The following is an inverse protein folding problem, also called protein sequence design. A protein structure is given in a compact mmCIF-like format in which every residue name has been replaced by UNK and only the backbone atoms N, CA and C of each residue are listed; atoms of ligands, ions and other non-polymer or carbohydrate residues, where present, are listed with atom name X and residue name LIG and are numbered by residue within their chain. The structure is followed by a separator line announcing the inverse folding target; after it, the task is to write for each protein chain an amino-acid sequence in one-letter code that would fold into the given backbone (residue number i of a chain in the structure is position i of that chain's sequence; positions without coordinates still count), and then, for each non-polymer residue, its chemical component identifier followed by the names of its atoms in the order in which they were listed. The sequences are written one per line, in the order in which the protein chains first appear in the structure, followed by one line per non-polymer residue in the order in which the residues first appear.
data_IF_127751549050
#
_entry.id   IF_127751549050
#
_cell.length_a   1.000
_cell.length_b   1.000
_cell.length_c   1.000
_cell.angle_alpha   90.00
_cell.angle_beta   90.00
_cell.angle_gamma   90.00
#
_symmetry.space_group_name_H-M   'P 1'
#
loop_
_entity.id
_entity.type
_entity.pdbx_description
1 polymer ?
#
# COMPACT_ATOMS: atom_id res chain seq x y z
N UNK A 1 -9.22 -23.11 -0.55
CA UNK A 1 -7.97 -21.73 -0.41
C UNK A 1 -7.80 -20.74 -1.01
N UNK A 2 -8.28 -19.62 -0.08
CA UNK A 2 -7.99 -18.30 -0.49
C UNK A 2 -6.41 -18.00 -0.89
N UNK A 3 -6.18 -17.79 -2.43
CA UNK A 3 -4.57 -17.98 -3.18
C UNK A 3 -4.23 -16.55 -3.00
N UNK A 4 -4.56 -15.83 -1.28
CA UNK A 4 -3.75 -14.35 -1.31
C UNK A 4 -2.61 -14.54 -1.37
N UNK A 5 -1.98 -13.73 -1.35
CA UNK A 5 -0.23 -13.73 -0.70
C UNK A 5 0.34 -12.27 0.46
N UNK A 6 0.96 -13.13 1.10
CA UNK A 6 2.00 -12.32 2.28
C UNK A 6 2.30 -11.54 1.46
N UNK A 7 2.93 -9.96 1.97
CA UNK A 7 4.13 -9.31 1.89
C UNK A 7 3.83 -8.55 3.23
N UNK A 8 5.32 -8.22 3.17
CA UNK A 8 6.07 -7.51 4.43
C UNK A 8 7.02 -5.96 3.60
N UNK A 9 6.71 -5.00 4.36
CA UNK A 9 7.16 -3.22 3.82
C UNK A 9 9.15 -3.75 4.56
N UNK A 10 9.86 -3.01 3.81
CA UNK A 10 11.19 -2.88 4.77
C UNK A 10 11.43 -1.93 5.58
N UNK A 11 10.88 -0.94 5.38
CA UNK A 11 10.90 0.20 6.61
C UNK A 11 10.06 -0.19 7.90
N UNK A 12 9.19 -1.04 7.86
CA UNK A 12 8.79 -1.77 8.84
C UNK A 12 9.70 -2.75 9.70
N UNK A 13 10.71 -3.70 9.01
CA UNK A 13 11.07 -4.75 9.45
C UNK A 13 12.45 -5.35 8.87
N UNK A 14 13.16 -4.14 8.01
CA UNK A 14 14.47 -4.67 7.66
C UNK A 14 15.42 -4.13 8.79
N UNK A 15 15.78 -4.94 9.93
CA UNK A 15 17.15 -4.13 10.29
C UNK A 15 17.99 -3.88 9.97
N UNK A 16 18.71 -2.30 10.49
CA UNK A 16 19.95 -1.40 10.02
C UNK A 16 20.93 -2.71 10.70
N UNK A 17 21.46 -2.36 9.43
CA UNK A 17 22.78 -3.49 9.28
C UNK A 17 22.77 -4.88 9.05
N UNK A 18 21.40 -5.40 9.21
CA UNK A 18 21.68 -6.66 8.78
C UNK A 18 21.98 -7.05 7.40
N UNK A 19 22.33 -8.23 6.84
CA UNK A 19 22.56 -8.78 5.94
C UNK A 19 21.16 -8.95 5.23
N UNK A 20 21.26 -8.20 3.87
CA UNK A 20 19.56 -8.78 3.15
C UNK A 20 19.42 -9.92 2.35
N UNK A 21 20.55 -10.47 2.09
CA UNK A 21 20.20 -12.10 1.59
C UNK A 21 19.93 -12.92 2.96
N UNK A 22 19.96 -12.84 4.30
CA UNK A 22 19.92 -13.55 5.36
C UNK A 22 18.38 -13.25 5.48
N UNK A 23 18.26 -11.87 5.74
CA UNK A 23 16.43 -11.63 5.82
C UNK A 23 15.98 -11.91 4.92
N UNK A 24 15.47 -11.74 3.95
CA UNK A 24 14.74 -12.03 2.66
C UNK A 24 14.61 -13.59 2.73
N UNK A 25 15.71 -14.35 3.26
CA UNK A 25 15.75 -15.88 3.20
C UNK A 25 15.10 -16.55 4.08
N UNK A 26 15.10 -15.26 5.41
CA UNK A 26 14.31 -15.95 6.36
C UNK A 26 12.49 -15.68 6.39
N UNK A 27 12.49 -14.25 5.43
CA UNK A 27 11.24 -13.72 5.13
C UNK A 27 10.22 -14.76 4.20
N UNK A 28 11.04 -14.88 3.06
CA UNK A 28 10.32 -16.37 2.84
C UNK A 28 10.38 -17.31 3.51
N UNK A 29 11.12 -18.27 4.18
CA UNK A 29 11.06 -19.53 4.81
C UNK A 29 9.76 -19.10 6.05
N UNK A 30 9.01 -17.76 6.77
CA UNK A 30 8.19 -17.57 7.20
C UNK A 30 7.06 -17.84 6.60
N UNK A 31 7.13 -18.01 5.26
CA UNK A 31 5.76 -18.20 4.33
C UNK A 31 5.39 -16.49 3.66
N UNK A 32 6.09 -15.69 3.23
CA UNK A 32 5.86 -14.70 2.53
C UNK A 32 6.08 -14.60 1.31
N UNK A 33 5.05 -13.86 0.32
CA UNK A 33 5.29 -14.74 -1.17
C UNK A 33 6.02 -12.89 -1.72
N UNK A 34 5.94 -12.00 -0.92
CA UNK A 34 6.20 -10.66 -1.50
C UNK A 34 7.10 -10.19 -0.17
N UNK A 35 8.14 -8.60 -0.76
CA UNK A 35 9.12 -7.81 -0.12
C UNK A 35 8.45 -6.57 -0.82
N UNK A 36 7.77 -5.71 0.30
CA UNK A 36 7.30 -4.03 -0.13
C UNK A 36 8.71 -3.06 0.18
N UNK A 37 8.78 -2.14 -0.90
CA UNK A 37 9.31 -0.40 -0.48
C UNK A 37 10.98 -1.07 -0.84
N UNK A 38 11.67 -2.39 -0.78
CA UNK A 38 12.67 -2.44 -1.13
C UNK A 38 13.39 -1.37 -1.58
N UNK A 39 14.49 -0.69 -0.74
CA UNK A 39 15.34 -0.26 -1.08
C UNK A 39 16.33 -0.85 -2.31
N UNK A 40 16.89 -0.01 -3.39
CA UNK A 40 17.10 -0.90 -4.74
C UNK A 40 18.39 -1.02 -5.08
N UNK A 41 19.50 -0.75 -3.59
CA UNK A 41 20.95 -1.93 -3.33
C UNK A 41 20.41 -2.92 -2.65
N UNK A 42 19.36 -3.54 -2.62
CA UNK A 42 18.24 -4.92 -2.09
C UNK A 42 17.56 -5.70 -2.81
N UNK A 43 17.18 -4.94 -3.78
CA UNK A 43 16.04 -5.49 -4.29
C UNK A 43 16.73 -7.04 -5.26
N UNK A 44 18.11 -6.95 -5.63
CA UNK A 44 18.23 -8.24 -6.35
C UNK A 44 18.24 -9.55 -5.24
N UNK A 45 18.85 -8.54 -3.71
CA UNK A 45 18.39 -9.74 -2.29
C UNK A 45 17.19 -10.42 -2.63
N UNK A 46 15.94 -9.77 -2.60
CA UNK A 46 14.61 -10.50 -2.50
C UNK A 46 14.36 -11.13 -3.45
N UNK A 47 14.44 -10.46 -4.71
CA UNK A 47 14.35 -11.19 -5.97
C UNK A 47 15.14 -12.79 -5.91
N UNK A 48 16.71 -12.41 -5.27
CA UNK A 48 17.00 -14.19 -5.55
C UNK A 48 16.69 -15.36 -4.11
N UNK A 49 15.83 -14.17 -3.28
CA UNK A 49 15.65 -15.43 -2.68
C UNK A 49 13.90 -16.00 -2.28
N UNK A 50 13.19 -15.84 -4.05
CA UNK A 50 12.33 -16.07 -4.38
C UNK A 50 11.21 -14.75 -3.97
N UNK A 51 11.16 -14.17 -3.43
CA UNK A 51 10.51 -13.21 -3.27
C UNK A 51 9.97 -12.11 -4.62
N UNK A 52 8.26 -11.84 -5.00
CA UNK A 52 8.28 -10.77 -5.41
C UNK A 52 8.23 -9.37 -4.71
N UNK A 53 9.03 -8.45 -5.54
CA UNK A 53 8.83 -6.80 -5.06
C UNK A 53 7.27 -6.19 -5.64
N UNK A 54 7.11 -5.84 -4.51
CA UNK A 54 5.43 -5.50 -5.23
C UNK A 54 5.11 -3.83 -5.37
N UNK A 55 5.86 -3.10 -4.53
CA UNK A 55 5.70 -1.72 -4.66
C UNK A 55 6.94 -1.20 -4.86
N UNK A 56 6.94 0.12 -4.90
CA UNK A 56 7.82 1.65 -4.66
C UNK A 56 7.20 2.05 -4.27
N UNK A 57 7.53 3.31 -3.00
CA UNK A 57 7.09 4.30 -2.67
C UNK A 57 7.98 5.33 -3.49
N UNK A 58 6.50 6.13 -3.87
CA UNK A 58 6.99 7.53 -4.32
C UNK A 58 7.02 8.41 -3.28
N UNK A 59 6.75 9.82 -3.70
CA UNK A 59 7.14 11.10 -2.94
C UNK A 59 5.78 11.29 -3.38
N UNK A 60 5.58 12.65 -2.36
CA UNK A 60 4.53 13.00 -2.59
C UNK A 60 3.56 12.94 -1.02
N UNK A 61 4.24 12.44 0.38
CA UNK A 61 3.22 12.09 1.44
C UNK A 61 3.33 13.70 1.75
N UNK A 62 4.05 14.71 1.98
CA UNK A 62 4.21 15.95 2.54
C UNK A 62 3.54 16.57 1.51
N UNK A 63 4.62 17.14 0.81
CA UNK A 63 4.22 17.88 -0.76
C UNK A 63 3.64 17.19 -2.23
N UNK A 64 2.34 17.00 -2.23
CA UNK A 64 1.98 16.09 -2.84
C UNK A 64 1.20 16.66 -4.48
N UNK A 65 0.54 15.28 -4.91
CA UNK A 65 -0.24 16.05 -5.82
C UNK A 65 -1.55 16.87 -5.98
N UNK A 66 -1.52 17.05 -4.67
CA UNK A 66 -3.25 17.85 -4.51
C UNK A 66 -2.34 19.55 -4.90
N UNK A 67 -1.09 19.76 -4.77
CA UNK A 67 -0.59 21.03 -5.42
C UNK A 67 0.01 20.75 -6.49
N UNK A 68 -0.82 22.66 -7.32
CA UNK A 68 0.06 22.30 -8.51
C UNK A 68 1.48 22.48 -8.81
N UNK A 69 2.14 22.94 -8.05
CA UNK A 69 3.76 23.81 -8.11
C UNK A 69 4.98 22.51 -8.14
N UNK A 70 3.96 21.75 -7.54
CA UNK A 70 4.30 20.21 -7.09
C UNK A 70 4.46 19.21 -8.47
N UNK A 71 3.74 19.16 -9.19
CA UNK A 71 3.43 18.22 -10.66
C UNK A 71 4.77 18.15 -11.24
N UNK A 72 5.17 18.72 -12.04
CA UNK A 72 6.31 18.98 -12.51
C UNK A 72 7.38 18.05 -12.04
N UNK A 73 8.11 18.46 -10.68
CA UNK A 73 8.74 17.71 -9.78
C UNK A 73 8.38 16.20 -9.88
N UNK A 74 7.40 15.97 -9.27
CA UNK A 74 6.72 14.91 -8.72
C UNK A 74 6.54 13.85 -10.02
N UNK A 75 5.93 14.48 -11.41
CA UNK A 75 5.54 13.92 -12.69
C UNK A 75 6.78 13.53 -13.37
N UNK A 76 8.13 13.90 -12.83
CA UNK A 76 9.47 13.53 -13.27
C UNK A 76 10.04 12.91 -12.18
N UNK A 77 9.54 12.44 -11.16
CA UNK A 77 10.00 11.14 -10.36
C UNK A 77 9.49 10.35 -10.28
N UNK A 78 8.33 10.35 -10.45
CA UNK A 78 7.23 9.34 -10.41
C UNK A 78 7.63 8.20 -11.95
N UNK A 79 7.72 9.20 -13.35
CA UNK A 79 7.75 8.65 -14.68
C UNK A 79 9.61 7.79 -14.43
N UNK A 80 10.85 8.44 -13.63
CA UNK A 80 12.03 7.81 -13.04
C UNK A 80 11.57 6.16 -12.63
N UNK A 81 10.83 6.39 -11.51
CA UNK A 81 10.67 5.39 -10.50
C UNK A 81 9.75 4.17 -11.96
N UNK A 82 9.13 5.04 -12.80
CA UNK A 82 8.56 4.04 -13.47
C UNK A 82 9.29 2.85 -14.29
N UNK A 83 10.44 3.78 -14.88
CA UNK A 83 11.71 3.28 -15.25
C UNK A 83 12.33 1.93 -14.67
N UNK A 84 12.59 2.27 -13.61
CA UNK A 84 12.98 1.18 -12.26
C UNK A 84 11.87 -0.07 -12.04
N UNK A 85 11.00 0.49 -12.13
CA UNK A 85 9.80 -0.60 -12.00
C UNK A 85 9.82 -1.40 -12.87
N UNK A 86 9.83 -0.84 -14.28
CA UNK A 86 10.00 -1.98 -15.65
C UNK A 86 11.28 -2.77 -15.42
N UNK A 87 12.07 -2.43 -15.54
CA UNK A 87 13.52 -3.13 -15.18
C UNK A 87 13.56 -4.13 -14.35
N UNK A 88 12.44 -4.11 -13.11
CA UNK A 88 12.97 -5.02 -11.69
C UNK A 88 11.38 -5.39 -11.81
N UNK A 89 10.55 -5.45 -12.73
CA UNK A 89 9.27 -6.01 -12.69
C UNK A 89 8.40 -5.54 -11.53
N UNK A 90 8.59 -4.44 -10.89
CA UNK A 90 7.21 -4.51 -10.00
C UNK A 90 6.52 -3.83 -10.74
N UNK A 91 5.11 -3.93 -9.89
CA UNK A 91 3.99 -3.52 -10.81
C UNK A 91 3.45 -2.24 -10.43
N UNK A 92 3.62 -1.77 -9.20
CA UNK A 92 3.09 -0.79 -8.55
C UNK A 92 3.96 0.55 -7.90
N UNK A 93 3.51 1.43 -8.09
CA UNK A 93 4.49 2.67 -7.62
C UNK A 93 3.18 3.38 -6.45
N UNK A 94 3.45 3.66 -5.30
CA UNK A 94 2.49 3.96 -4.30
C UNK A 94 2.49 5.83 -4.26
N UNK A 95 1.53 6.61 -4.22
CA UNK A 95 1.10 7.99 -4.68
C UNK A 95 0.58 8.15 -3.89
N UNK A 96 0.74 9.54 -3.19
CA UNK A 96 -0.02 10.39 -2.31
C UNK A 96 -0.81 11.62 -2.58
N UNK A 97 -1.71 12.06 -2.03
CA UNK A 97 -2.38 13.16 -2.24
C UNK A 97 -1.47 14.81 -1.68
N UNK A 98 -0.79 14.37 -0.50
CA UNK A 98 -0.07 15.22 0.17
C UNK A 98 -0.84 16.05 1.24
N UNK A 99 -0.76 16.92 1.84
CA UNK A 99 -0.81 17.58 3.06
C UNK A 99 -1.87 19.03 2.35
N UNK A 100 -3.37 19.07 2.98
CA UNK A 100 -3.87 19.88 2.64
C UNK A 100 -3.23 21.47 2.85
N UNK A 101 -2.66 21.96 4.02
CA UNK A 101 -2.18 23.10 4.27
C UNK A 101 -3.06 24.31 4.14
N UNK A 102 -4.49 24.32 3.97
CA UNK A 102 -5.77 25.37 4.51
C UNK A 102 -5.98 25.22 3.08
N UNK A 103 -5.92 24.07 2.28
CA UNK A 103 -6.73 23.73 0.97
C UNK A 103 -7.77 23.30 0.76
N UNK A 104 -9.32 23.57 0.52
CA UNK A 104 -10.45 22.78 0.16
C UNK A 104 -10.02 21.34 0.10
N UNK A 105 -11.15 20.63 0.47
CA UNK A 105 -11.70 19.10 -0.05
C UNK A 105 -11.66 18.96 -1.93
N UNK A 106 -12.48 20.23 -1.88
CA UNK A 106 -12.53 20.27 -3.61
C UNK A 106 -11.89 20.49 -4.95
N UNK A 107 -10.77 21.76 -3.71
CA UNK A 107 -9.66 22.37 -4.56
C UNK A 107 -8.67 20.96 -4.24
N UNK A 108 -8.17 20.36 -3.49
CA UNK A 108 -7.35 19.61 -3.55
C UNK A 108 -7.54 18.16 -3.93
N UNK A 109 -8.93 17.84 -4.15
CA UNK A 109 -9.40 16.74 -4.99
C UNK A 109 -9.03 16.91 -6.12
N UNK A 110 -9.64 17.99 -6.55
CA UNK A 110 -9.80 18.69 -8.33
C UNK A 110 -8.24 18.36 -8.45
N UNK A 111 -7.51 18.90 -8.15
CA UNK A 111 -5.86 18.60 -8.15
C UNK A 111 -5.28 18.07 -8.48
N UNK A 112 -5.57 17.08 -7.20
CA UNK A 112 -5.09 15.25 -7.83
C UNK A 112 -5.97 14.83 -8.56
N UNK A 113 -7.01 14.92 -9.60
CA UNK A 113 -7.72 14.09 -10.57
C UNK A 113 -7.12 14.88 -11.39
N UNK A 114 -7.15 15.99 -11.69
CA UNK A 114 -6.04 16.82 -12.89
C UNK A 114 -4.32 15.95 -12.93
N UNK A 115 -3.80 15.96 -12.02
CA UNK A 115 -2.70 16.03 -12.35
C UNK A 115 -2.18 14.27 -12.30
N UNK A 116 -3.12 13.04 -11.54
CA UNK A 116 -2.92 11.76 -11.70
C UNK A 116 -3.43 11.27 -13.21
N UNK A 117 -4.52 12.17 -13.49
CA UNK A 117 -4.94 12.11 -15.06
C UNK A 117 -4.10 12.13 -16.18
N UNK A 118 -3.28 13.66 -16.18
CA UNK A 118 -2.13 13.48 -16.73
C UNK A 118 -0.91 12.59 -16.56
N UNK A 119 -0.57 12.18 -15.80
CA UNK A 119 0.48 11.15 -15.38
C UNK A 119 0.21 10.11 -16.01
N UNK A 120 -0.98 9.81 -15.50
CA UNK A 120 -1.49 7.76 -16.20
C UNK A 120 -1.72 8.10 -17.86
N UNK A 121 -1.52 9.21 -18.40
CA UNK A 121 -1.62 9.16 -19.93
C UNK A 121 -0.22 8.84 -20.45
N UNK A 122 0.99 9.30 -19.19
CA UNK A 122 2.48 9.85 -19.52
C UNK A 122 3.01 8.13 -19.54
N UNK A 123 2.08 7.63 -18.19
CA UNK A 123 3.08 5.72 -18.00
C UNK A 123 1.74 4.86 -18.87
N UNK A 124 1.14 5.91 -19.96
CA UNK A 124 0.21 4.69 -20.97
C UNK A 124 1.13 3.75 -21.40
N UNK A 125 0.76 2.18 -20.89
CA UNK A 125 1.58 1.02 -22.10
C UNK A 125 3.08 0.80 -20.97
N UNK A 126 3.41 1.23 -20.05
CA UNK A 126 4.57 0.75 -19.18
C UNK A 126 4.11 -0.52 -18.35
N UNK A 127 3.15 -0.68 -18.28
CA UNK A 127 2.62 -1.82 -17.65
C UNK A 127 2.53 -1.63 -15.67
N UNK A 128 3.07 -0.31 -15.72
CA UNK A 128 3.30 0.00 -13.99
C UNK A 128 2.13 0.54 -13.67
N UNK A 129 1.46 0.46 -12.53
CA UNK A 129 0.13 1.00 -12.24
C UNK A 129 0.62 1.93 -10.70
N UNK A 130 -0.41 3.19 -10.63
CA UNK A 130 -0.56 4.03 -9.20
C UNK A 130 -1.09 3.25 -8.43
N UNK A 131 -0.72 3.23 -7.16
CA UNK A 131 -1.05 2.77 -5.81
C UNK A 131 -1.53 4.11 -4.93
N UNK A 132 -2.83 4.15 -4.84
CA UNK A 132 -3.07 5.59 -4.46
C UNK A 132 -2.94 5.27 -3.13
N UNK A 133 -2.38 5.58 -2.03
CA UNK A 133 -3.33 5.58 -0.46
C UNK A 133 -3.80 6.44 0.22
N UNK A 134 -4.40 6.48 0.98
CA UNK A 134 -5.25 7.17 1.58
C UNK A 134 -5.26 6.72 3.21
N UNK A 135 -4.10 8.07 3.89
CA UNK A 135 -3.89 8.22 5.22
C UNK A 135 -4.76 8.31 6.41
N UNK A 136 -4.89 8.23 7.48
CA UNK A 136 -5.87 9.03 8.70
C UNK A 136 -5.21 10.09 9.20
N UNK A 137 -6.23 10.80 9.32
CA UNK A 137 -5.76 12.66 10.16
C UNK A 137 -5.51 12.67 11.34
N UNK A 138 -4.96 11.26 12.23
CA UNK A 138 -4.72 11.04 13.61
C UNK A 138 -3.07 11.26 13.45
N UNK A 139 -2.72 10.64 12.90
CA UNK A 139 -1.30 9.98 12.50
C UNK A 139 -0.46 10.72 11.65
N UNK A 140 -0.83 11.45 10.63
CA UNK A 140 -0.49 12.27 9.55
C UNK A 140 -1.84 13.28 9.51
N UNK A 141 -1.45 14.39 10.08
CA UNK A 141 -2.03 15.58 10.29
C UNK A 141 -2.11 16.16 9.43
N UNK A 142 -3.34 17.08 8.69
CA UNK A 142 -3.44 17.69 7.64
C UNK A 142 -3.48 16.89 6.31
N UNK A 143 -3.36 15.61 6.15
CA UNK A 143 -3.20 14.98 5.26
C UNK A 143 -4.75 15.11 4.09
N UNK A 144 -4.87 15.42 2.98
CA UNK A 144 -5.84 15.50 2.57
C UNK A 144 -6.96 14.77 1.86
N UNK A 145 -6.18 13.15 1.52
CA UNK A 145 -7.01 12.31 1.52
C UNK A 145 -6.75 11.31 2.64
N UNK A 146 -7.57 12.03 3.87
CA UNK A 146 -7.54 11.52 5.14
C UNK A 146 -8.83 11.10 5.30
N UNK A 147 -9.61 10.40 4.21
CA UNK A 147 -11.01 9.36 4.06
C UNK A 147 -11.08 8.33 2.77
N UNK A 148 -11.89 7.31 3.37
CA UNK A 148 -12.19 6.39 1.85
C UNK A 148 -12.85 6.94 0.45
N UNK A 149 -13.97 7.89 0.83
CA UNK A 149 -14.38 9.04 0.03
C UNK A 149 -13.56 9.24 -1.06
N UNK A 150 -12.59 10.37 -0.35
CA UNK A 150 -11.54 11.07 -1.37
C UNK A 150 -11.16 9.94 -2.27
N UNK A 151 -10.00 8.98 -1.86
CA UNK A 151 -9.89 7.89 -2.70
C UNK A 151 -10.46 6.94 -3.64
N UNK A 152 -11.48 6.41 -3.10
CA UNK A 152 -12.72 5.55 -3.95
C UNK A 152 -13.43 6.88 -5.30
N UNK A 153 -13.66 8.04 -4.93
CA UNK A 153 -14.23 8.91 -5.96
C UNK A 153 -13.04 9.39 -6.70
N UNK A 154 -11.90 9.68 -6.47
CA UNK A 154 -10.72 9.76 -7.26
C UNK A 154 -10.66 8.66 -8.39
N UNK A 155 -10.33 7.07 -7.88
CA UNK A 155 -10.65 6.11 -8.62
C UNK A 155 -11.46 6.21 -10.04
N UNK A 156 -12.89 6.20 -8.89
CA UNK A 156 -13.85 6.00 -10.32
C UNK A 156 -14.02 7.67 -10.86
N UNK A 157 -13.49 8.54 -10.81
CA UNK A 157 -13.85 9.52 -12.03
C UNK A 157 -12.02 9.26 -12.62
N UNK A 158 -11.13 9.04 -12.39
CA UNK A 158 -9.86 8.85 -13.00
C UNK A 158 -10.55 7.58 -14.12
N UNK A 159 -11.33 6.57 -14.00
CA UNK A 159 -11.39 5.40 -14.58
C UNK A 159 -10.60 4.33 -15.10
N UNK A 160 -9.42 4.37 -14.32
CA UNK A 160 -8.39 4.22 -15.34
C UNK A 160 -8.28 2.88 -14.44
N UNK A 161 -7.29 1.32 -15.61
CA UNK A 161 -7.26 0.00 -14.68
C UNK A 161 -5.87 0.51 -14.04
N UNK A 162 -5.20 1.27 -14.14
CA UNK A 162 -3.49 1.95 -14.42
C UNK A 162 -3.48 2.69 -12.92
N UNK A 163 -4.67 2.85 -12.51
CA UNK A 163 -4.84 3.53 -11.13
C UNK A 163 -5.47 2.37 -10.39
N UNK A 164 -4.96 2.24 -9.14
CA UNK A 164 -6.13 1.60 -7.74
C UNK A 164 -5.26 1.90 -6.78
N UNK A 165 -6.08 1.65 -5.79
CA UNK A 165 -5.81 2.06 -4.06
C UNK A 165 -5.26 0.67 -3.69
N UNK A 166 -4.03 1.44 -2.38
CA UNK A 166 -3.55 0.18 -1.25
C UNK A 166 -4.59 1.03 -0.31
N UNK A 167 -5.47 0.06 0.06
CA UNK A 167 -6.54 -0.14 1.23
C UNK A 167 -5.81 -0.31 2.67
N UNK A 168 -5.31 0.71 3.18
CA UNK A 168 -4.48 -0.02 4.54
C UNK A 168 -5.95 0.14 5.33
N UNK A 169 -5.90 -1.14 6.03
CA UNK A 169 -6.89 -1.43 6.77
C UNK A 169 -7.25 -0.50 7.83
N UNK A 170 -5.52 -0.44 8.48
CA UNK A 170 -5.62 0.48 10.10
C UNK A 170 -5.60 1.82 9.90
N UNK A 171 -5.47 2.60 8.99
CA UNK A 171 -5.85 4.02 8.48
C UNK A 171 -6.73 4.01 8.38
N UNK A 172 -8.00 3.31 7.98
CA UNK A 172 -9.62 3.67 7.82
C UNK A 172 -9.74 3.58 8.76
N UNK A 173 -9.69 2.55 9.63
CA UNK A 173 -10.53 2.19 10.82
C UNK A 173 -10.30 3.48 11.80
N UNK A 174 -8.51 3.96 12.05
CA UNK A 174 -8.37 4.86 12.63
C UNK A 174 -8.89 5.90 12.46
N UNK A 175 -9.43 6.35 11.01
CA UNK A 175 -10.02 7.52 10.61
C UNK A 175 -12.20 7.35 10.87
N UNK A 176 -12.35 6.05 11.61
CA UNK A 176 -13.49 5.94 11.77
C UNK A 176 -14.37 4.97 10.87
N UNK A 177 -14.20 5.03 9.64
CA UNK A 177 -13.97 4.01 9.02
C UNK A 177 -14.93 2.43 9.26
N UNK A 178 -15.93 2.09 8.69
CA UNK A 178 -16.54 0.96 8.63
C UNK A 178 -15.52 0.07 7.31
N UNK A 179 -14.60 -0.43 7.24
CA UNK A 179 -13.91 -0.96 6.48
C UNK A 179 -14.70 -2.17 5.63
N UNK A 180 -15.64 -3.24 6.30
CA UNK A 180 -16.59 -3.69 5.81
C UNK A 180 -17.56 -2.85 5.06
N UNK A 181 -17.55 -2.07 5.07
CA UNK A 181 -19.11 -1.69 4.47
C UNK A 181 -18.63 -1.35 2.69
N UNK A 182 -19.64 -1.53 1.88
CA UNK A 182 -19.80 -1.70 0.85
C UNK A 182 -18.29 -2.58 0.14
N UNK A 183 -17.96 -3.43 0.54
CA UNK A 183 -16.74 -4.07 0.56
C UNK A 183 -16.64 -4.63 -0.92
N UNK A 184 -17.59 -4.90 -1.51
CA UNK A 184 -17.90 -5.59 -2.47
C UNK A 184 -17.69 -4.24 -4.03
N UNK A 185 -18.21 -3.42 -3.77
CA UNK A 185 -18.22 -2.12 -4.34
C UNK A 185 -16.55 -1.39 -4.81
N UNK A 186 -15.82 -1.63 -3.39
CA UNK A 186 -14.36 -1.32 -3.37
C UNK A 186 -13.58 -2.08 -3.73
N UNK A 187 -13.66 -3.42 -4.18
CA UNK A 187 -12.75 -4.37 -4.42
C UNK A 187 -12.10 -4.47 -5.80
N UNK A 188 -13.01 -3.87 -6.89
CA UNK A 188 -12.45 -3.63 -8.51
C UNK A 188 -11.64 -2.20 -8.20
N UNK A 189 -11.58 -1.80 -7.67
CA UNK A 189 -10.19 -0.36 -7.21
C UNK A 189 -9.55 -0.61 -6.76
N UNK A 190 -9.16 -1.66 -5.52
CA UNK A 190 -8.35 -2.17 -4.60
C UNK A 190 -7.41 -3.21 -4.97
N UNK A 191 -6.13 -2.77 -5.20
CA UNK A 191 -5.04 -4.15 -6.14
C UNK A 191 -4.07 -4.13 -4.55
N UNK A 192 -4.21 -3.66 -3.31
CA UNK A 192 -3.33 -3.95 -2.15
C UNK A 192 -4.08 -3.88 -0.92
N UNK A 193 -3.60 -4.44 0.05
CA UNK A 193 -3.98 -4.67 1.69
C UNK A 193 -3.07 -4.59 2.43
N UNK A 194 -2.83 -3.12 3.07
CA UNK A 194 -2.03 -3.10 4.41
C UNK A 194 -2.92 -3.35 5.80
N UNK A 195 -2.32 -3.58 6.79
CA UNK A 195 -2.83 -4.33 7.97
C UNK A 195 -1.97 -3.90 9.09
N UNK A 196 -2.10 -3.84 9.98
CA UNK A 196 -1.86 -3.22 11.73
C UNK A 196 -2.76 -3.39 12.68
N UNK A 197 -2.57 -3.76 13.51
CA UNK A 197 -3.54 -3.69 15.20
C UNK A 197 -3.54 -1.97 15.24
N UNK A 198 -4.90 -1.63 15.69
CA UNK A 198 -5.64 0.04 15.92
C UNK A 198 -4.53 0.52 16.83
N UNK A 199 -4.55 0.02 17.78
CA UNK A 199 -3.57 0.21 18.76
C UNK A 199 -2.20 0.37 18.97
N UNK A 200 -1.25 1.43 18.46
CA UNK A 200 -0.28 2.10 18.07
C UNK A 200 0.13 1.33 16.90
N UNK A 201 -0.49 1.13 15.70
CA UNK A 201 -0.24 0.57 14.75
C UNK A 201 0.71 -0.60 15.04
N UNK A 202 0.36 -1.64 15.83
CA UNK A 202 1.28 -2.75 16.72
C UNK A 202 0.63 -3.97 15.71
N UNK A 203 1.19 -4.98 16.23
CA UNK A 203 0.93 -6.70 15.53
C UNK A 203 -0.43 -7.11 15.57
N UNK A 204 -1.11 -7.04 14.55
CA UNK A 204 -2.28 -7.60 14.10
C UNK A 204 -3.09 -8.89 15.01
N UNK A 205 -3.09 -8.45 16.08
CA UNK A 205 -3.82 -9.78 16.88
C UNK A 205 -4.37 -10.57 16.61
N UNK A 206 -4.87 -11.92 16.96
CA UNK A 206 -5.95 -12.44 16.75
C UNK A 206 -7.76 -11.88 17.94
N UNK A 207 -7.37 -11.26 18.80
CA UNK A 207 -8.26 -10.58 19.53
C UNK A 207 -8.40 -9.06 19.64
N UNK A 208 -7.36 -8.35 18.57
CA UNK A 208 -7.61 -7.01 18.01
C UNK A 208 -8.57 -6.59 18.32
N UNK A 209 -8.72 -4.48 17.96
CA UNK A 209 -10.20 -4.49 18.02
C UNK A 209 -10.56 -4.16 16.33
N UNK A 210 -9.52 -4.96 15.29
CA UNK A 210 -10.00 -4.89 14.03
C UNK A 210 -10.07 -6.77 13.72
N UNK A 211 -11.02 -7.27 13.05
CA UNK A 211 -11.52 -8.22 13.17
C UNK A 211 -11.31 -8.79 11.65
N UNK A 212 -9.77 -9.06 11.58
CA UNK A 212 -9.33 -9.53 10.20
C UNK A 212 -9.87 -10.68 9.74
N UNK A 213 -9.87 -11.66 10.61
CA UNK A 213 -10.91 -12.99 10.28
C UNK A 213 -11.75 -12.64 9.32
N UNK A 214 -12.94 -12.26 9.79
CA UNK A 214 -14.28 -11.56 9.28
C UNK A 214 -13.95 -11.16 8.04
N UNK A 215 -12.96 -10.02 8.09
CA UNK A 215 -13.06 -9.36 6.92
C UNK A 215 -12.50 -9.82 5.84
N UNK A 216 -11.16 -11.02 5.49
CA UNK A 216 -11.06 -11.65 5.22
C UNK A 216 -11.70 -12.55 4.57
N UNK A 217 -12.53 -13.14 5.26
CA UNK A 217 -13.41 -14.09 4.80
C UNK A 217 -14.68 -13.62 4.10
N UNK A 218 -15.07 -12.18 4.06
CA UNK A 218 -15.52 -12.15 3.53
C UNK A 218 -15.83 -11.10 2.28
N UNK A 219 -13.97 -11.20 1.72
CA UNK A 219 -13.31 -11.30 0.65
C UNK A 219 -13.79 -12.20 -0.39
N UNK A 220 -14.56 -11.97 -1.42
CA UNK A 220 -14.72 -13.49 -2.44
C UNK A 220 -13.36 -13.95 -3.02
N UNK A 221 -12.98 -15.13 -2.87
CA UNK A 221 -12.14 -15.69 -3.93
C UNK A 221 -11.91 -15.38 -5.11
N UNK A 222 -12.73 -15.16 -5.74
CA UNK A 222 -12.90 -14.45 -7.45
C UNK A 222 -12.52 -13.01 -7.66
N UNK A 223 -12.62 -12.42 -6.83
CA UNK A 223 -12.90 -10.62 -6.33
C UNK A 223 -11.23 -10.27 -6.62
N UNK A 224 -10.38 -11.27 -5.86
CA UNK A 224 -9.10 -10.50 -5.12
C UNK A 224 -7.86 -11.30 -5.08
N UNK A 225 -6.89 -11.03 -5.44
CA UNK A 225 -5.64 -12.04 -5.95
C UNK A 225 -5.10 -11.43 -5.18
N UNK A 226 -4.43 -10.17 -4.52
CA UNK A 226 -3.56 -9.55 -4.64
C UNK A 226 -2.52 -10.37 -3.17
N UNK A 227 -1.99 -9.09 -2.36
CA UNK A 227 -1.00 -9.11 -1.45
C UNK A 227 -1.66 -8.73 -0.15
N UNK A 228 -1.42 -9.10 1.08
CA UNK A 228 -1.50 -8.32 2.31
C UNK A 228 -0.63 -8.04 3.06
N UNK A 229 -0.24 -6.86 2.58
CA UNK A 229 1.01 -6.03 3.60
C UNK A 229 0.58 -6.25 5.00
N UNK A 230 2.03 -7.09 5.74
CA UNK A 230 2.05 -6.13 7.01
C UNK A 230 2.83 -5.24 7.58
N UNK A 231 2.37 -4.27 7.07
CA UNK A 231 2.34 -2.91 7.78
C UNK A 231 2.05 -2.40 9.12
N UNK A 232 3.34 -3.09 10.04
CA UNK A 232 2.92 -3.00 11.65
C UNK A 232 4.20 -2.68 12.48
N UNK A 233 4.62 -2.17 13.47
CA UNK A 233 5.18 -1.51 14.16
C UNK A 233 5.72 -2.50 14.96
N UNK A 234 7.41 -3.10 15.49
CA UNK A 234 7.42 -3.61 16.14
C UNK A 234 8.60 -3.80 16.63
N UNK A 235 9.10 -4.43 18.23
CA UNK A 235 10.01 -4.34 18.51
C UNK A 235 10.83 -5.57 18.67
N UNK A 236 10.27 -6.76 18.06
CA UNK A 236 10.93 -8.00 17.28
C UNK A 236 10.75 -8.32 15.92
N UNK A 237 11.30 -7.78 14.85
CA UNK A 237 10.70 -7.82 13.51
C UNK A 237 10.44 -9.25 13.44
N UNK A 238 11.43 -10.41 13.95
CA UNK A 238 11.58 -11.70 13.28
C UNK A 238 10.96 -12.63 13.79
N UNK A 239 10.31 -12.03 15.66
CA UNK A 239 9.45 -13.14 15.63
C UNK A 239 8.12 -12.45 15.45
N UNK A 240 7.52 -11.61 15.22
CA UNK A 240 6.38 -10.72 14.95
C UNK A 240 5.60 -10.97 13.74
N UNK A 241 6.86 -11.24 12.69
CA UNK A 241 6.91 -11.85 11.13
C UNK A 241 6.48 -13.16 11.09
N UNK A 242 6.88 -14.06 12.10
CA UNK A 242 6.75 -15.71 11.67
C UNK A 242 4.68 -15.57 11.96
N UNK A 243 4.75 -14.93 13.63
CA UNK A 243 3.36 -14.64 14.06
C UNK A 243 2.02 -14.68 13.22
N UNK A 244 2.89 -13.23 12.32
CA UNK A 244 1.59 -12.55 11.73
C UNK A 244 1.31 -13.81 10.23
N UNK A 245 2.44 -14.21 9.80
CA UNK A 245 2.29 -15.09 8.48
C UNK A 245 1.15 -16.52 8.98
N UNK A 246 1.69 -17.19 10.19
CA UNK A 246 1.00 -17.93 10.70
C UNK A 246 -0.66 -17.23 11.04
N UNK A 247 -1.03 -16.85 11.62
CA UNK A 247 -1.95 -16.28 11.94
C UNK A 247 -2.93 -15.67 10.51
N UNK A 248 -2.04 -15.28 9.73
CA UNK A 248 -3.15 -14.71 8.60
C UNK A 248 -2.97 -16.07 7.65
N UNK A 249 -2.28 -16.92 7.13
CA UNK A 249 -2.29 -18.14 6.71
C UNK A 249 -3.47 -18.96 7.74
N UNK A 250 -4.34 -18.71 8.93
CA UNK A 250 -5.52 -19.52 9.36
C UNK A 250 -6.36 -18.65 8.95
N UNK A 251 -6.45 -17.46 8.44
CA UNK A 251 -7.15 -16.60 7.89
C UNK A 251 -7.74 -16.87 6.59
N UNK A 252 -7.00 -17.51 6.08
CA UNK A 252 -6.90 -17.76 5.15
C UNK A 252 -7.59 -19.05 5.02
N UNK A 253 -7.42 -20.20 5.34
CA UNK A 253 -8.24 -21.40 5.40
C UNK A 253 -9.50 -21.33 5.43
#
# INVERSE_FOLDING_TARGET
MKQLKLSAPDWCFFPEGADPAVFYKKLKQMGYDGAEMVAPERQNDALNAGLEIINISGPGMTDGFNRKENRETLTSEILSLTEQAIRNRIPYIIVFSGNACGMSYEEGFGNCLEAFGALLEKMRGSGVKLLFEMLNGVDHKDYQADSEQFGFELARQLNSPDFKILYDIYHMRKSGCDSMKNLEEKLPYIAHFHVAGLEGRAFPSKNGAIDYKAFFKAVPDDKYHGYIGMEFLTGNPELELDLAAKLFREYLE
#
